data_IF_753989339721
#
_entry.id   IF_753989339721
#
_cell.length_a   1.000
_cell.length_b   1.000
_cell.length_c   1.000
_cell.angle_alpha   90.00
_cell.angle_beta   90.00
_cell.angle_gamma   90.00
#
_symmetry.space_group_name_H-M   'P 1'
#
loop_
_entity.id
_entity.type
_entity.pdbx_description
1 polymer ?
#
# COMPACT_ATOMS: atom_id res chain seq x y z
N UNK A 1 -19.35 -4.54 12.26
CA UNK A 1 -20.72 -4.41 11.38
C UNK A 1 -21.38 -3.48 12.23
N UNK A 2 -21.61 -3.81 13.26
CA UNK A 2 -22.72 -2.89 13.75
C UNK A 2 -22.25 -1.67 14.19
N UNK A 3 -21.11 -1.46 14.70
CA UNK A 3 -20.67 0.44 14.73
C UNK A 3 -20.34 0.97 13.04
N UNK A 4 -20.82 0.24 12.08
CA UNK A 4 -20.77 1.56 10.72
C UNK A 4 -22.17 1.61 10.92
N UNK A 5 -23.61 0.65 10.91
CA UNK A 5 -24.69 0.95 11.36
C UNK A 5 -25.16 2.06 12.46
N UNK A 6 -24.60 1.95 13.55
CA UNK A 6 -24.55 2.65 14.60
C UNK A 6 -24.17 4.29 14.07
N UNK A 7 -22.99 4.58 13.50
CA UNK A 7 -22.37 5.89 12.67
C UNK A 7 -23.48 6.18 11.84
N UNK A 8 -24.16 5.48 10.95
CA UNK A 8 -24.55 6.00 9.89
C UNK A 8 -26.16 6.30 10.48
N UNK A 9 -27.03 6.08 11.59
CA UNK A 9 -28.25 5.98 12.55
C UNK A 9 -27.61 7.54 12.93
N UNK A 10 -26.53 7.72 13.67
CA UNK A 10 -26.29 8.80 14.38
C UNK A 10 -25.81 10.22 13.14
N UNK A 11 -25.34 9.58 12.31
CA UNK A 11 -24.86 11.05 11.49
C UNK A 11 -26.28 11.62 10.43
N UNK A 12 -27.34 10.23 10.70
CA UNK A 12 -28.92 10.60 9.78
C UNK A 12 -29.60 11.87 10.95
N UNK A 13 -29.18 11.05 12.25
CA UNK A 13 -29.69 12.00 13.45
C UNK A 13 -29.22 13.32 13.43
N UNK A 14 -28.05 13.28 13.52
CA UNK A 14 -27.00 14.67 13.15
C UNK A 14 -27.72 15.72 11.89
N UNK A 15 -28.01 14.57 10.79
CA UNK A 15 -28.25 15.37 9.21
C UNK A 15 -29.72 16.13 9.96
N UNK A 16 -30.22 15.31 10.51
CA UNK A 16 -31.84 15.49 10.60
C UNK A 16 -31.83 16.42 11.71
N UNK A 17 -30.89 16.97 12.45
CA UNK A 17 -31.36 17.86 13.91
C UNK A 17 -30.51 19.22 13.61
N UNK A 18 -29.45 19.16 12.37
CA UNK A 18 -29.07 20.40 11.62
C UNK A 18 -29.52 20.80 10.43
N UNK A 19 -30.63 20.11 10.47
CA UNK A 19 -31.86 20.65 9.46
C UNK A 19 -32.60 21.42 9.67
N UNK A 20 -33.54 20.95 11.20
CA UNK A 20 -34.40 21.54 12.06
C UNK A 20 -34.09 22.60 12.97
N UNK A 21 -32.33 22.75 13.26
CA UNK A 21 -31.61 23.60 14.47
C UNK A 21 -31.19 24.57 13.44
N UNK A 22 -31.36 25.64 13.38
CA UNK A 22 -30.17 26.42 12.98
C UNK A 22 -29.13 26.96 14.10
N UNK A 23 -28.36 26.45 14.22
CA UNK A 23 -27.42 26.62 15.23
C UNK A 23 -27.26 27.93 15.64
N UNK A 24 -27.38 28.42 16.93
CA UNK A 24 -26.94 29.80 17.17
C UNK A 24 -25.84 30.14 17.40
N UNK A 25 -25.37 31.51 16.51
CA UNK A 25 -24.45 31.76 16.24
C UNK A 25 -23.56 32.27 17.73
N UNK A 26 -22.31 30.94 18.29
CA UNK A 26 -21.82 31.05 19.69
C UNK A 26 -21.10 32.52 18.71
N UNK A 27 -20.75 34.09 19.07
CA UNK A 27 -20.32 35.01 19.24
C UNK A 27 -19.01 35.25 19.65
N UNK A 28 -17.98 33.65 20.03
CA UNK A 28 -16.99 33.76 20.43
C UNK A 28 -15.81 34.28 19.41
N UNK A 29 -14.79 34.52 19.85
CA UNK A 29 -13.06 35.08 18.85
C UNK A 29 -12.97 33.46 18.16
N UNK A 30 -13.16 33.74 16.80
CA UNK A 30 -12.78 32.20 16.29
C UNK A 30 -11.78 31.68 15.94
N UNK A 31 -10.67 33.20 16.32
CA UNK A 31 -9.52 32.54 16.71
C UNK A 31 -8.64 32.00 17.97
N UNK A 32 -9.44 31.97 18.97
CA UNK A 32 -9.58 31.92 20.39
C UNK A 32 -8.39 30.42 20.41
N UNK A 33 -9.22 29.44 19.67
CA UNK A 33 -8.61 27.89 19.87
C UNK A 33 -7.26 27.94 19.45
N UNK A 34 -7.00 28.52 17.88
CA UNK A 34 -5.38 29.15 17.56
C UNK A 34 -4.67 29.68 18.24
N UNK A 35 -5.27 30.85 19.42
CA UNK A 35 -4.62 31.41 20.39
C UNK A 35 -3.80 30.48 21.63
N UNK A 36 -5.06 29.77 21.97
CA UNK A 36 -4.46 28.71 23.43
C UNK A 36 -3.42 27.90 22.45
N UNK A 37 -3.68 27.37 21.78
CA UNK A 37 -2.79 26.21 20.89
C UNK A 37 -1.41 26.85 20.81
N UNK A 38 -1.50 27.90 20.79
CA UNK A 38 0.43 28.60 20.04
C UNK A 38 0.66 28.92 21.66
N UNK A 39 -0.23 29.26 23.17
CA UNK A 39 0.33 29.16 24.20
C UNK A 39 0.75 28.09 24.79
N UNK A 40 0.33 26.71 24.64
CA UNK A 40 0.13 25.73 24.92
C UNK A 40 1.51 25.24 24.53
N UNK A 41 1.85 25.31 22.94
CA UNK A 41 3.38 25.10 22.41
C UNK A 41 4.21 25.99 23.20
N UNK A 42 4.59 26.94 23.45
CA UNK A 42 5.51 27.91 23.93
C UNK A 42 5.69 27.21 25.83
N UNK A 43 4.30 26.80 26.44
CA UNK A 43 5.11 26.00 27.79
C UNK A 43 5.62 24.96 27.73
N UNK A 44 5.02 24.16 26.69
CA UNK A 44 5.73 22.90 26.25
C UNK A 44 7.20 22.96 25.86
N UNK A 45 7.64 23.93 25.18
CA UNK A 45 8.71 24.00 24.85
C UNK A 45 9.24 25.02 26.18
N UNK A 46 9.27 25.65 27.09
CA UNK A 46 9.56 26.64 28.19
C UNK A 46 10.08 24.90 29.42
N UNK A 47 9.25 24.17 29.21
CA UNK A 47 9.21 22.79 29.98
C UNK A 47 10.26 21.45 29.64
N UNK A 48 10.63 22.05 28.12
CA UNK A 48 11.72 21.14 27.75
C UNK A 48 11.69 19.75 27.31
N UNK A 49 10.20 20.12 26.81
CA UNK A 49 9.60 18.75 26.16
C UNK A 49 9.51 18.79 24.84
N UNK A 50 9.46 19.94 24.20
CA UNK A 50 10.02 19.68 23.21
C UNK A 50 11.20 20.29 22.62
N UNK A 51 11.80 19.71 21.15
CA UNK A 51 13.15 20.66 20.46
C UNK A 51 13.01 21.54 19.85
N UNK A 52 14.05 22.81 20.19
CA UNK A 52 14.01 23.89 19.19
C UNK A 52 13.14 24.01 18.15
N UNK A 53 14.15 22.72 16.78
CA UNK A 53 13.78 22.97 15.87
C UNK A 53 12.02 22.18 15.66
N UNK A 54 11.84 21.72 16.12
CA UNK A 54 10.37 21.08 15.86
C UNK A 54 9.55 22.02 16.70
N UNK A 55 9.94 22.51 17.74
CA UNK A 55 9.28 23.94 17.85
C UNK A 55 8.87 25.32 16.74
N UNK A 56 10.06 25.56 16.27
CA UNK A 56 9.94 26.73 15.04
C UNK A 56 9.37 26.17 14.08
N UNK A 57 9.23 25.03 13.72
CA UNK A 57 8.14 24.40 12.76
C UNK A 57 6.52 24.50 12.79
N UNK A 58 6.56 23.81 14.05
CA UNK A 58 5.48 23.75 14.50
C UNK A 58 4.59 25.17 14.79
N UNK A 59 4.94 25.99 15.18
CA UNK A 59 5.14 27.21 15.56
C UNK A 59 4.26 28.26 14.42
N UNK A 60 5.46 28.23 13.17
CA UNK A 60 4.78 28.70 11.86
C UNK A 60 3.93 28.29 11.16
N UNK A 61 3.46 26.95 11.05
CA UNK A 61 2.50 26.71 10.79
C UNK A 61 1.02 27.04 11.89
N UNK A 62 1.28 27.04 12.63
CA UNK A 62 -0.15 27.78 13.56
C UNK A 62 -0.31 29.04 13.47
N UNK A 63 0.84 29.75 12.77
CA UNK A 63 0.77 31.05 12.76
C UNK A 63 0.08 31.36 11.39
N UNK A 64 0.55 30.98 10.12
CA UNK A 64 0.05 30.59 8.72
C UNK A 64 -1.56 30.41 9.43
N UNK A 65 -1.65 29.46 10.04
CA UNK A 65 -3.29 28.89 9.68
C UNK A 65 -4.08 30.12 10.69
N UNK A 66 -3.68 30.37 11.77
CA UNK A 66 -4.44 31.95 12.51
C UNK A 66 -3.88 33.22 11.46
N UNK A 67 -3.71 33.49 10.41
CA UNK A 67 -3.47 34.31 9.19
C UNK A 67 -4.75 34.01 8.71
N UNK A 68 -4.55 32.88 7.88
CA UNK A 68 -5.42 32.59 7.01
C UNK A 68 -7.15 32.45 7.84
N UNK A 69 -7.13 32.67 8.93
CA UNK A 69 -8.11 32.20 9.66
C UNK A 69 -8.90 33.98 9.61
N UNK A 70 -7.84 34.38 10.14
CA UNK A 70 -8.07 36.36 10.12
C UNK A 70 -8.09 36.82 8.43
N UNK A 71 -7.89 36.24 7.94
CA UNK A 71 -8.40 37.10 6.27
C UNK A 71 -9.61 36.69 5.49
N UNK A 72 -10.51 35.50 6.78
CA UNK A 72 -11.70 35.91 6.02
C UNK A 72 -12.72 37.05 6.14
N UNK A 73 -13.48 37.81 5.20
CA UNK A 73 -14.05 38.83 5.52
C UNK A 73 -15.22 38.41 6.50
N UNK A 74 -15.75 39.36 7.29
CA UNK A 74 -16.95 39.26 8.47
C UNK A 74 -17.72 38.66 7.30
N UNK A 75 -18.59 37.38 7.60
CA UNK A 75 -19.82 36.93 6.72
C UNK A 75 -20.77 37.60 7.95
N UNK A 76 -20.82 38.79 8.40
CA UNK A 76 -21.73 39.49 9.30
C UNK A 76 -22.62 40.31 8.43
N UNK A 77 -22.32 40.93 7.44
CA UNK A 77 -22.88 41.93 6.77
C UNK A 77 -23.89 41.70 5.48
N UNK A 78 -24.42 40.38 5.50
CA UNK A 78 -25.82 39.86 4.77
C UNK A 78 -26.94 38.93 5.70
N UNK A 79 -27.40 39.60 7.15
CA UNK A 79 -28.37 38.97 8.03
C UNK A 79 -29.26 40.15 8.00
N UNK A 80 -29.76 41.16 7.13
CA UNK A 80 -31.32 41.71 7.22
C UNK A 80 -31.80 40.82 6.06
N UNK A 81 -32.82 39.66 6.59
CA UNK A 81 -33.63 39.39 5.71
C UNK A 81 -34.09 38.67 7.05
N UNK A 82 -35.67 39.62 7.77
CA UNK A 82 -36.22 39.06 9.12
C UNK A 82 -37.41 37.74 8.78
N UNK A 83 -36.44 37.01 9.41
CA UNK A 83 -37.56 35.46 9.24
C UNK A 83 -38.96 35.43 9.77
N UNK A 84 -40.12 35.63 8.99
CA UNK A 84 -41.44 34.98 9.15
C UNK A 84 -41.39 34.03 10.55
N UNK A 85 -42.35 34.29 11.06
CA UNK A 85 -42.52 32.71 12.15
C UNK A 85 -43.78 32.02 10.97
N UNK A 86 -42.73 30.86 11.24
CA UNK A 86 -44.26 29.11 11.04
C UNK A 86 -44.82 28.58 12.30
N UNK A 87 -45.75 28.23 12.27
CA UNK A 87 -46.43 27.87 12.83
C UNK A 87 -46.16 26.38 13.67
N UNK A 88 -46.32 26.28 14.90
CA UNK A 88 -45.62 25.69 15.87
C UNK A 88 -46.24 24.21 15.64
N UNK A 89 -45.46 23.54 15.11
CA UNK A 89 -45.15 21.77 14.93
C UNK A 89 -43.87 21.60 16.63
N UNK A 90 -44.85 20.97 17.73
CA UNK A 90 -43.99 20.71 19.06
C UNK A 90 -43.19 19.85 19.05
N UNK A 91 -42.33 20.45 19.81
CA UNK A 91 -40.52 20.11 19.80
C UNK A 91 -40.70 18.38 20.54
N UNK A 92 -41.68 17.70 20.69
CA UNK A 92 -41.76 16.52 21.42
C UNK A 92 -41.67 14.98 21.07
N UNK A 93 -42.11 15.55 19.24
CA UNK A 93 -41.84 14.25 18.63
C UNK A 93 -40.49 13.70 17.89
N UNK A 94 -39.22 14.66 18.09
CA UNK A 94 -37.99 14.39 17.78
C UNK A 94 -37.19 13.93 18.95
N UNK A 95 -37.77 14.09 20.06
CA UNK A 95 -37.14 13.59 21.74
C UNK A 95 -37.72 12.57 21.88
N UNK A 96 -39.56 11.98 21.51
CA UNK A 96 -39.88 10.98 21.46
C UNK A 96 -39.30 9.81 20.68
N UNK A 97 -38.61 10.56 19.52
CA UNK A 97 -38.18 9.50 18.29
C UNK A 97 -36.66 9.08 18.65
N UNK A 98 -35.72 10.35 19.56
CA UNK A 98 -34.09 9.78 19.82
C UNK A 98 -34.31 8.47 21.15
N UNK A 99 -35.57 9.09 21.90
CA UNK A 99 -35.37 8.34 22.95
C UNK A 99 -35.56 6.64 22.55
N UNK A 100 -36.68 6.36 21.95
CA UNK A 100 -37.03 5.39 20.99
C UNK A 100 -35.72 4.20 20.35
N UNK A 101 -35.38 4.99 19.59
CA UNK A 101 -34.07 4.88 19.16
C UNK A 101 -32.81 4.28 19.81
N UNK A 102 -32.44 4.97 21.23
CA UNK A 102 -31.73 4.71 21.76
C UNK A 102 -32.31 3.45 22.98
N UNK A 103 -33.38 3.46 23.10
CA UNK A 103 -33.84 2.24 24.02
C UNK A 103 -33.89 0.83 23.47
N UNK A 104 -34.56 0.93 22.07
CA UNK A 104 -34.90 0.15 21.19
C UNK A 104 -33.37 -0.35 20.73
N UNK A 105 -32.21 0.60 21.04
CA UNK A 105 -31.13 -0.08 20.26
C UNK A 105 -30.02 -0.72 21.54
N UNK A 106 -30.52 -0.47 23.07
CA UNK A 106 -29.78 -0.64 23.61
C UNK A 106 -30.82 -1.94 24.53
N UNK A 107 -32.03 -2.31 24.21
CA UNK A 107 -32.97 -3.58 24.21
C UNK A 107 -32.33 -4.51 23.04
N UNK A 108 -32.37 -4.10 21.83
CA UNK A 108 -31.70 -5.35 20.94
C UNK A 108 -30.75 -5.69 21.38
N UNK A 109 -29.68 -4.84 21.63
CA UNK A 109 -28.25 -5.33 22.19
C UNK A 109 -28.27 -6.03 23.07
N UNK A 110 -29.27 -5.93 24.36
CA UNK A 110 -29.35 -6.46 25.83
C UNK A 110 -29.42 -8.31 25.41
N UNK A 111 -30.33 -8.44 23.81
CA UNK A 111 -31.21 -9.38 23.26
C UNK A 111 -30.29 -10.57 22.08
N UNK A 112 -29.74 -9.41 21.61
CA UNK A 112 -28.42 -10.34 20.27
C UNK A 112 -27.17 -10.14 21.35
N UNK A 113 -26.62 -9.14 21.52
CA UNK A 113 -25.14 -9.09 22.09
C UNK A 113 -24.94 -9.72 23.60
N UNK A 114 -23.70 -9.68 23.85
CA UNK A 114 -22.83 -10.04 24.79
C UNK A 114 -22.79 -9.48 25.83
N UNK A 115 -23.54 -8.28 26.59
CA UNK A 115 -23.01 -7.26 27.29
C UNK A 115 -21.84 -7.67 28.55
N UNK A 116 -21.52 -8.76 28.53
CA UNK A 116 -20.87 -9.52 29.53
C UNK A 116 -19.40 -9.67 29.18
N UNK A 117 -18.92 -9.57 27.52
CA UNK A 117 -17.41 -9.58 27.40
C UNK A 117 -17.05 -8.35 28.03
N UNK A 118 -15.44 -8.34 28.40
CA UNK A 118 -14.62 -7.65 28.07
C UNK A 118 -14.34 -6.72 27.08
N UNK A 119 -13.75 -5.24 26.76
CA UNK A 119 -13.71 -4.93 25.46
C UNK A 119 -12.70 -5.29 25.37
N UNK A 120 -12.15 -6.02 24.21
CA UNK A 120 -10.85 -6.29 23.71
C UNK A 120 -10.54 -5.53 22.12
N UNK A 121 -10.19 -4.68 22.30
CA UNK A 121 -10.01 -4.09 21.29
C UNK A 121 -8.44 -4.60 20.66
N UNK A 122 -8.08 -4.99 19.71
CA UNK A 122 -6.67 -5.45 19.09
C UNK A 122 -6.34 -7.11 19.68
N UNK A 123 -7.56 -7.85 19.55
CA UNK A 123 -6.63 -9.30 19.54
C UNK A 123 -5.41 -9.32 18.35
N UNK A 124 -4.24 -9.21 18.86
CA UNK A 124 -2.79 -9.94 18.53
C UNK A 124 -2.94 -11.14 19.69
N UNK A 125 -3.12 -12.65 18.58
CA UNK A 125 -2.90 -13.52 19.21
C UNK A 125 -1.65 -13.63 19.98
N UNK A 126 -2.09 -13.29 21.44
CA UNK A 126 -0.86 -13.06 22.30
C UNK A 126 -0.31 -14.03 22.09
N UNK A 127 0.99 -15.00 21.44
CA UNK A 127 1.60 -16.11 22.03
C UNK A 127 1.60 -16.14 23.27
N UNK A 128 1.24 -17.00 24.00
CA UNK A 128 1.48 -17.58 25.45
C UNK A 128 0.36 -18.60 25.71
N UNK A 129 0.44 -18.86 26.87
CA UNK A 129 -0.52 -19.74 27.78
C UNK A 129 -1.98 -19.96 27.75
N UNK A 130 -2.44 -18.81 27.11
CA UNK A 130 -3.96 -18.54 27.06
C UNK A 130 -4.47 -20.23 26.21
N UNK A 131 -5.60 -20.41 27.12
CA UNK A 131 -6.27 -21.43 26.87
C UNK A 131 -6.94 -21.31 25.50
N UNK A 132 -6.89 -22.51 24.57
CA UNK A 132 -7.94 -22.09 23.03
C UNK A 132 -9.31 -22.61 23.90
N UNK A 133 -9.95 -23.17 24.63
CA UNK A 133 -10.86 -22.57 25.68
C UNK A 133 -10.81 -22.45 26.94
N UNK A 134 -12.09 -22.21 27.80
CA UNK A 134 -11.72 -21.98 28.98
C UNK A 134 -11.02 -23.35 29.47
N UNK A 135 -11.40 -24.53 29.46
CA UNK A 135 -10.73 -25.69 30.29
C UNK A 135 -10.00 -26.39 29.30
N UNK A 136 -9.76 -25.90 27.90
CA UNK A 136 -8.74 -26.71 27.55
C UNK A 136 -6.98 -26.59 26.60
N UNK A 137 -6.67 -26.94 26.23
CA UNK A 137 -4.77 -26.31 26.26
C UNK A 137 -4.59 -25.30 25.57
N UNK A 138 -3.39 -25.35 25.64
CA UNK A 138 -2.99 -24.01 25.36
C UNK A 138 -2.64 -23.96 24.14
N UNK A 139 -2.70 -23.19 23.40
CA UNK A 139 -2.36 -23.13 21.72
C UNK A 139 -0.85 -23.61 21.65
N UNK A 140 0.45 -23.64 22.62
CA UNK A 140 1.46 -24.07 22.42
C UNK A 140 1.35 -25.85 22.79
N UNK A 141 0.42 -26.35 23.86
CA UNK A 141 0.17 -27.69 24.05
C UNK A 141 -0.50 -28.37 22.73
N UNK A 142 -1.51 -27.63 22.06
CA UNK A 142 -2.34 -28.15 20.89
C UNK A 142 -1.14 -28.22 19.68
N UNK A 143 0.07 -27.32 19.56
CA UNK A 143 0.95 -27.59 18.79
C UNK A 143 1.22 -28.63 18.96
N UNK A 144 2.37 -28.46 20.16
CA UNK A 144 2.75 -30.03 20.67
C UNK A 144 2.32 -31.14 20.37
N UNK A 145 1.08 -31.36 20.51
CA UNK A 145 0.16 -32.57 20.10
C UNK A 145 -0.15 -32.78 18.78
N UNK A 146 -0.41 -31.72 18.00
CA UNK A 146 -0.01 -32.08 16.71
C UNK A 146 1.41 -32.43 16.23
N UNK A 147 2.33 -31.92 16.63
CA UNK A 147 3.70 -32.52 15.62
C UNK A 147 3.93 -33.76 16.46
N UNK A 148 3.75 -33.93 17.65
CA UNK A 148 3.57 -35.72 18.17
C UNK A 148 2.82 -36.74 17.19
N UNK A 149 1.70 -36.36 17.21
CA UNK A 149 1.26 -37.17 16.03
C UNK A 149 1.66 -37.11 14.63
N UNK A 150 2.21 -36.34 14.46
CA UNK A 150 2.74 -36.41 12.81
C UNK A 150 4.05 -36.80 13.14
N UNK A 151 5.14 -37.04 14.28
CA UNK A 151 5.85 -37.79 14.03
C UNK A 151 5.58 -39.42 14.37
N UNK A 152 4.50 -39.65 14.68
CA UNK A 152 3.58 -41.28 14.37
C UNK A 152 3.29 -41.35 13.60
N UNK A 153 2.85 -40.67 12.29
CA UNK A 153 1.62 -40.41 11.22
C UNK A 153 2.47 -39.30 10.21
N UNK A 154 3.49 -39.65 9.52
CA UNK A 154 4.02 -38.68 8.91
C UNK A 154 3.35 -38.26 7.22
N UNK A 155 2.82 -39.21 7.12
CA UNK A 155 2.19 -39.16 5.93
C UNK A 155 0.43 -38.45 6.12
N UNK A 156 0.39 -38.30 7.40
CA UNK A 156 -1.13 -37.09 7.54
C UNK A 156 -0.78 -35.76 6.99
N UNK A 157 -1.27 -35.77 5.51
CA UNK A 157 -1.67 -34.02 5.00
C UNK A 157 -2.31 -33.30 5.76
N UNK A 158 -3.44 -33.77 6.63
CA UNK A 158 -4.13 -32.65 6.86
C UNK A 158 -3.77 -31.94 8.23
N UNK A 159 -2.99 -33.01 8.96
CA UNK A 159 -1.84 -32.94 9.80
C UNK A 159 -1.52 -31.36 9.67
N UNK A 160 -0.61 -31.66 8.82
CA UNK A 160 0.51 -31.09 8.03
C UNK A 160 -0.01 -29.33 7.42
N UNK A 161 -1.23 -29.38 7.08
CA UNK A 161 -1.82 -28.43 6.78
C UNK A 161 -2.64 -27.45 7.61
N UNK A 162 -2.90 -27.98 8.74
CA UNK A 162 -3.08 -27.41 10.22
C UNK A 162 -1.93 -26.68 10.63
N UNK A 163 -0.67 -27.48 11.08
CA UNK A 163 0.60 -27.18 11.67
C UNK A 163 0.78 -26.15 10.84
N UNK A 164 0.69 -25.84 9.27
CA UNK A 164 1.02 -24.98 8.70
C UNK A 164 0.65 -23.61 8.63
N UNK A 165 -0.67 -24.02 8.30
CA UNK A 165 -1.58 -22.84 8.27
C UNK A 165 -1.70 -22.07 10.08
N UNK A 166 -1.23 -22.91 11.04
CA UNK A 166 -1.48 -22.21 12.33
C UNK A 166 -0.06 -21.65 12.96
N UNK A 167 0.78 -21.95 12.24
CA UNK A 167 2.56 -21.57 12.70
C UNK A 167 2.54 -20.46 11.86
N UNK A 168 2.20 -20.48 10.53
CA UNK A 168 2.33 -19.03 10.10
C UNK A 168 1.22 -18.10 10.58
N UNK A 169 -0.14 -18.27 10.61
CA UNK A 169 -0.65 -17.10 11.36
C UNK A 169 0.09 -16.54 12.71
N UNK A 170 0.79 -17.34 13.33
CA UNK A 170 1.27 -17.44 14.43
C UNK A 170 2.64 -16.36 14.75
N UNK A 171 3.32 -16.52 13.35
CA UNK A 171 4.64 -15.98 12.67
C UNK A 171 5.95 -16.89 13.14
N UNK A 172 5.47 -18.04 13.28
CA UNK A 172 6.45 -19.32 13.85
C UNK A 172 6.77 -20.26 12.19
N UNK A 173 7.56 -19.08 11.67
CA UNK A 173 7.79 -19.28 9.94
C UNK A 173 8.69 -20.07 10.34
N UNK A 174 9.47 -20.52 10.99
CA UNK A 174 10.17 -22.18 11.69
C UNK A 174 9.76 -23.33 11.54
N UNK A 175 8.49 -23.47 12.09
CA UNK A 175 7.34 -24.49 12.59
C UNK A 175 6.56 -24.70 10.60
N UNK A 176 6.45 -23.08 10.45
CA UNK A 176 5.53 -23.09 8.84
C UNK A 176 5.99 -23.53 7.82
N UNK A 177 7.79 -23.52 8.03
CA UNK A 177 8.41 -23.79 6.57
C UNK A 177 8.83 -25.39 6.75
N UNK A 178 8.50 -26.17 8.09
CA UNK A 178 8.82 -27.39 7.58
C UNK A 178 7.45 -28.14 7.30
N UNK A 179 6.37 -27.33 8.11
CA UNK A 179 5.19 -28.35 7.63
C UNK A 179 5.15 -28.22 5.93
N UNK A 180 5.22 -27.34 5.62
CA UNK A 180 5.49 -27.17 4.07
C UNK A 180 6.38 -27.91 3.35
N UNK A 181 7.34 -28.01 3.88
CA UNK A 181 8.48 -29.28 3.24
C UNK A 181 7.99 -30.41 3.21
N UNK A 182 7.21 -30.82 4.68
CA UNK A 182 6.22 -32.16 4.54
C UNK A 182 5.37 -32.04 3.37
N UNK A 183 4.81 -31.31 3.21
CA UNK A 183 3.15 -31.02 2.15
C UNK A 183 3.67 -30.75 1.17
N UNK A 184 4.86 -30.37 0.83
CA UNK A 184 5.59 -30.38 -0.93
C UNK A 184 6.51 -31.75 -0.81
N UNK A 185 6.44 -32.88 -0.05
CA UNK A 185 7.51 -34.01 -0.18
C UNK A 185 5.71 -34.87 -0.89
N UNK A 186 4.66 -34.73 0.27
CA UNK A 186 3.58 -35.53 0.67
C UNK A 186 2.37 -35.39 -1.14
N UNK A 187 2.69 -34.26 -1.47
CA UNK A 187 1.92 -33.65 -2.58
C UNK A 187 2.47 -32.69 -3.63
N UNK A 188 3.80 -33.42 -4.15
CA UNK A 188 4.12 -32.76 -5.54
C UNK A 188 3.54 -31.95 -6.00
N UNK A 189 2.86 -32.28 -6.60
CA UNK A 189 2.38 -31.38 -7.50
C UNK A 189 1.43 -29.89 -7.32
N UNK A 190 1.54 -30.05 -5.77
CA UNK A 190 1.00 -28.67 -5.34
C UNK A 190 2.20 -27.70 -5.05
N UNK A 191 2.40 -27.11 -6.26
CA UNK A 191 3.18 -26.11 -6.45
C UNK A 191 3.05 -25.11 -5.17
N UNK A 192 2.31 -24.84 -4.87
CA UNK A 192 2.00 -23.62 -3.48
C UNK A 192 2.63 -24.22 -1.92
N UNK A 193 3.06 -25.61 -1.93
CA UNK A 193 3.74 -25.59 -0.70
C UNK A 193 5.23 -25.58 -0.83
N UNK A 194 5.62 -25.40 -1.94
CA UNK A 194 6.72 -24.94 -2.36
C UNK A 194 6.87 -23.75 -2.11
N UNK A 195 6.14 -23.14 -2.81
CA UNK A 195 6.12 -21.08 -2.49
C UNK A 195 5.92 -21.06 -0.95
N UNK A 196 4.80 -21.71 -0.21
CA UNK A 196 4.47 -21.36 0.94
C UNK A 196 5.81 -21.65 2.12
N UNK A 197 6.66 -22.56 1.29
CA UNK A 197 8.05 -22.97 1.79
C UNK A 197 9.03 -21.89 1.98
N UNK A 198 9.15 -21.43 0.57
CA UNK A 198 10.36 -19.97 0.05
C UNK A 198 9.80 -19.01 1.31
N UNK A 199 8.52 -18.61 1.15
CA UNK A 199 7.64 -17.52 1.62
C UNK A 199 8.12 -17.80 3.62
N UNK A 200 8.35 -18.49 4.13
CA UNK A 200 8.21 -18.88 5.28
C UNK A 200 9.42 -18.82 5.21
N UNK A 201 10.94 -19.12 4.88
CA UNK A 201 11.94 -18.92 4.62
C UNK A 201 11.96 -17.20 4.80
N UNK A 202 11.70 -17.01 3.68
CA UNK A 202 11.94 -14.88 4.01
C UNK A 202 11.30 -14.41 5.03
N UNK A 203 9.89 -15.16 5.56
CA UNK A 203 9.35 -14.07 7.03
C UNK A 203 10.07 -14.25 7.95
N UNK A 204 11.00 -15.51 7.81
CA UNK A 204 11.51 -15.59 9.38
C UNK A 204 12.86 -14.57 9.02
N UNK A 205 13.04 -14.55 8.10
CA UNK A 205 14.84 -13.92 7.38
C UNK A 205 14.54 -12.14 7.22
N UNK A 206 12.93 -11.69 7.65
CA UNK A 206 12.45 -10.22 7.29
C UNK A 206 12.20 -9.75 5.87
N UNK A 207 12.48 -10.80 4.91
CA UNK A 207 12.07 -10.60 3.74
C UNK A 207 13.72 -10.76 2.94
N UNK A 208 14.61 -10.98 3.53
CA UNK A 208 16.35 -11.29 3.14
C UNK A 208 16.27 -12.74 2.50
N UNK A 209 16.59 -12.63 1.00
CA UNK A 209 16.56 -14.11 0.70
C UNK A 209 18.25 -14.93 0.98
N UNK A 210 17.82 -15.61 2.17
CA UNK A 210 18.89 -16.13 2.61
C UNK A 210 19.84 -17.31 1.97
N UNK A 211 21.15 -18.16 2.24
CA UNK A 211 21.29 -19.45 0.93
C UNK A 211 19.88 -20.16 1.04
N UNK A 212 19.54 -20.78 2.23
CA UNK A 212 18.36 -21.32 2.52
C UNK A 212 16.95 -21.75 1.60
N UNK A 213 16.87 -20.45 1.37
CA UNK A 213 15.75 -19.79 0.52
C UNK A 213 16.46 -19.72 -1.04
N UNK A 214 17.19 -19.41 -1.30
CA UNK A 214 17.78 -19.44 -2.10
C UNK A 214 18.10 -20.81 -2.99
N UNK A 215 18.41 -21.60 -2.53
CA UNK A 215 18.19 -23.37 -3.18
C UNK A 215 17.08 -24.06 -3.06
N UNK A 216 15.93 -22.99 -2.50
CA UNK A 216 14.81 -23.34 -2.67
C UNK A 216 14.47 -22.68 -3.85
N UNK A 217 14.71 -21.61 -3.92
CA UNK A 217 14.20 -20.72 -5.05
C UNK A 217 14.98 -21.28 -6.41
N UNK A 218 15.78 -21.84 -6.34
CA UNK A 218 16.91 -22.51 -7.78
C UNK A 218 16.42 -24.00 -8.15
N UNK A 219 15.96 -24.66 -7.01
CA UNK A 219 14.99 -25.62 -7.34
C UNK A 219 13.84 -26.09 -8.06
N UNK A 220 13.04 -24.84 -7.31
CA UNK A 220 11.89 -24.29 -8.30
C UNK A 220 11.97 -23.86 -9.42
N UNK A 221 13.04 -23.02 -9.76
CA UNK A 221 12.85 -22.70 -11.37
C UNK A 221 13.76 -23.47 -11.99
N UNK A 222 14.64 -24.39 -11.55
CA UNK A 222 14.53 -25.32 -12.21
C UNK A 222 13.83 -26.21 -12.53
N UNK A 223 13.47 -27.16 -12.10
CA UNK A 223 12.17 -27.77 -11.96
C UNK A 223 10.71 -27.11 -12.74
N UNK A 224 10.36 -26.12 -12.61
CA UNK A 224 8.94 -25.29 -13.16
C UNK A 224 9.55 -24.03 -13.89
N UNK A 225 10.25 -24.04 -14.91
CA UNK A 225 11.21 -22.69 -14.91
C UNK A 225 10.18 -21.64 -15.32
N UNK A 226 9.20 -21.78 -16.19
CA UNK A 226 8.00 -20.83 -16.03
C UNK A 226 7.07 -20.57 -14.83
N UNK A 227 7.26 -20.40 -13.70
CA UNK A 227 6.30 -20.66 -12.23
C UNK A 227 6.94 -19.55 -11.89
N UNK A 228 5.75 -18.41 -12.17
CA UNK A 228 5.64 -17.15 -11.73
C UNK A 228 6.08 -16.65 -10.39
N UNK A 229 5.91 -16.98 -9.52
CA UNK A 229 6.44 -17.20 -7.94
C UNK A 229 7.94 -17.58 -8.18
N UNK A 230 8.12 -18.54 -8.62
CA UNK A 230 9.77 -18.89 -8.63
C UNK A 230 10.78 -17.75 -9.49
N UNK A 231 9.86 -17.17 -10.73
CA UNK A 231 10.43 -16.08 -10.90
C UNK A 231 11.08 -14.58 -10.27
N UNK A 232 9.73 -14.59 -9.83
CA UNK A 232 9.62 -13.08 -9.06
C UNK A 232 10.42 -13.51 -7.59
N UNK A 233 11.03 -14.55 -7.15
CA UNK A 233 11.78 -14.72 -5.98
C UNK A 233 13.44 -14.86 -6.37
N UNK A 234 13.37 -15.51 -7.52
CA UNK A 234 14.73 -15.51 -8.31
C UNK A 234 15.09 -13.89 -8.48
N UNK A 235 14.00 -12.90 -9.26
CA UNK A 235 14.34 -11.57 -9.55
C UNK A 235 14.80 -11.03 -8.00
N UNK A 236 14.36 -11.11 -7.11
CA UNK A 236 14.18 -10.73 -5.47
C UNK A 236 15.35 -11.15 -5.23
N UNK A 237 16.16 -12.43 -5.08
CA UNK A 237 17.78 -12.94 -4.79
C UNK A 237 18.24 -12.08 -5.31
N UNK A 238 18.39 -12.03 -7.21
CA UNK A 238 19.25 -11.45 -8.27
C UNK A 238 19.33 -9.69 -7.43
N UNK A 239 18.25 -9.03 -6.87
CA UNK A 239 18.10 -7.67 -6.59
C UNK A 239 19.04 -7.58 -5.17
N UNK A 240 18.67 -8.55 -4.22
CA UNK A 240 19.56 -8.48 -3.26
C UNK A 240 20.77 -8.67 -3.05
N UNK A 241 21.39 -9.27 -3.65
CA UNK A 241 22.73 -9.77 -4.49
C UNK A 241 23.45 -8.45 -4.89
N UNK A 242 22.71 -7.52 -5.44
CA UNK A 242 23.41 -6.57 -6.48
C UNK A 242 23.36 -7.06 -7.77
N UNK A 243 22.79 -7.87 -8.34
CA UNK A 243 22.33 -8.03 -9.64
C UNK A 243 21.58 -7.80 -10.16
N UNK A 244 21.27 -6.08 -10.24
CA UNK A 244 20.20 -5.16 -10.57
C UNK A 244 19.55 -5.95 -12.13
N UNK A 245 20.64 -5.84 -12.86
CA UNK A 245 20.26 -6.01 -14.26
C UNK A 245 19.93 -7.74 -14.80
N UNK A 246 20.84 -8.41 -13.85
CA UNK A 246 19.82 -10.14 -13.84
C UNK A 246 18.51 -9.69 -13.23
N UNK A 247 18.37 -9.19 -12.22
CA UNK A 247 16.55 -8.80 -11.58
C UNK A 247 15.55 -8.07 -12.65
N UNK A 248 16.27 -7.38 -13.20
CA UNK A 248 15.74 -6.53 -14.82
C UNK A 248 15.10 -7.45 -15.19
N UNK A 249 16.12 -8.22 -16.52
CA UNK A 249 16.05 -9.33 -17.28
C UNK A 249 14.93 -10.33 -16.54
N UNK A 250 15.31 -10.80 -15.78
CA UNK A 250 13.89 -12.00 -14.80
C UNK A 250 12.65 -11.28 -14.60
N UNK A 251 12.37 -9.77 -13.97
CA UNK A 251 11.30 -9.63 -14.05
C UNK A 251 10.59 -9.12 -15.06
N UNK A 252 11.02 -8.57 -16.33
CA UNK A 252 10.80 -7.94 -17.51
C UNK A 252 10.19 -9.34 -18.18
N UNK A 253 11.09 -10.44 -18.39
CA UNK A 253 10.33 -11.60 -18.65
C UNK A 253 9.25 -12.38 -18.20
N UNK A 254 9.25 -11.89 -17.44
CA UNK A 254 8.18 -12.40 -16.20
C UNK A 254 6.58 -11.55 -16.00
N UNK A 255 6.98 -10.10 -16.33
CA UNK A 255 6.34 -8.83 -16.81
C UNK A 255 5.29 -9.61 -18.19
N UNK A 256 6.15 -9.58 -19.25
CA UNK A 256 5.51 -9.75 -20.68
C UNK A 256 4.98 -11.09 -20.29
N UNK A 257 4.93 -12.22 -19.91
CA UNK A 257 4.05 -13.24 -19.62
C UNK A 257 3.04 -13.17 -18.59
N UNK A 258 2.86 -12.00 -18.19
CA UNK A 258 1.89 -11.99 -16.99
C UNK A 258 0.32 -10.91 -17.43
N UNK A 259 -0.66 -11.73 -16.82
CA UNK A 259 -2.03 -10.95 -17.49
C UNK A 259 -2.19 -9.62 -17.03
N UNK A 260 -3.04 -9.40 -17.65
CA UNK A 260 -2.89 -7.50 -17.07
C UNK A 260 -3.41 -7.66 -15.66
N UNK A 261 -4.85 -8.06 -15.70
CA UNK A 261 -5.13 -8.39 -14.23
C UNK A 261 -4.77 -9.60 -13.03
N UNK A 262 -3.69 -9.73 -13.07
CA UNK A 262 -3.12 -10.57 -12.18
C UNK A 262 -2.74 -10.00 -11.18
N UNK A 263 -3.19 -10.17 -9.75
CA UNK A 263 -3.52 -9.42 -8.78
C UNK A 263 -2.15 -9.21 -8.27
N UNK A 264 -0.71 -9.82 -8.43
CA UNK A 264 0.63 -9.93 -8.09
C UNK A 264 0.97 -8.85 -9.50
N UNK A 265 0.95 -8.59 -10.30
CA UNK A 265 1.30 -7.24 -11.35
C UNK A 265 1.97 -6.22 -11.07
N UNK A 266 0.80 -5.42 -9.90
CA UNK A 266 1.55 -4.11 -9.41
C UNK A 266 2.75 -4.32 -8.78
N UNK A 267 2.96 -5.30 -8.17
CA UNK A 267 4.18 -5.89 -7.15
C UNK A 267 5.25 -6.15 -7.93
N UNK A 268 5.19 -6.51 -8.79
CA UNK A 268 6.13 -7.13 -10.34
C UNK A 268 6.51 -5.34 -10.60
N UNK A 269 5.64 -4.75 -11.14
CA UNK A 269 5.85 -3.50 -12.06
C UNK A 269 6.68 -2.87 -10.58
N UNK A 270 6.40 -2.56 -9.92
CA UNK A 270 6.78 -1.92 -8.52
C UNK A 270 8.11 -1.96 -8.43
N UNK A 271 8.57 -3.23 -8.23
CA UNK A 271 10.11 -3.91 -8.09
C UNK A 271 10.89 -2.99 -9.57
N UNK A 272 10.28 -3.47 -10.82
CA UNK A 272 10.70 -2.95 -11.95
C UNK A 272 11.18 -1.31 -12.12
N UNK A 273 10.30 -0.34 -11.52
CA UNK A 273 9.79 0.95 -11.14
C UNK A 273 11.45 1.39 -10.03
N UNK A 274 11.12 0.60 -9.31
CA UNK A 274 12.06 1.06 -8.08
C UNK A 274 13.61 0.51 -9.06
N UNK A 275 13.90 -0.23 -10.10
CA UNK A 275 14.87 -0.55 -10.24
C UNK A 275 15.30 0.60 -12.09
N UNK A 276 14.43 1.04 -12.44
CA UNK A 276 14.30 2.27 -13.44
C UNK A 276 14.18 1.27 -14.60
N UNK A 277 13.50 0.39 -14.72
CA UNK A 277 13.52 -0.16 -15.71
C UNK A 277 11.64 -0.20 -16.52
N UNK A 278 11.04 0.63 -15.32
CA UNK A 278 9.51 1.23 -16.13
C UNK A 278 9.59 2.10 -15.72
N UNK A 279 8.90 3.05 -16.37
CA UNK A 279 8.65 4.21 -16.39
C UNK A 279 7.56 4.52 -14.55
N UNK A 280 8.52 5.53 -13.82
CA UNK A 280 7.44 6.47 -12.38
C UNK A 280 5.84 5.84 -13.11
N UNK A 281 4.91 5.37 -11.77
CA UNK A 281 3.89 5.94 -12.36
C UNK A 281 3.24 6.93 -12.04
N UNK A 282 2.40 7.53 -13.37
CA UNK A 282 1.36 8.59 -12.56
C UNK A 282 0.64 8.74 -11.44
N UNK A 283 0.68 9.46 -10.87
CA UNK A 283 -0.12 9.55 -9.83
C UNK A 283 -1.91 9.65 -9.83
N UNK A 284 -2.75 8.95 -8.98
CA UNK A 284 -3.97 9.00 -9.07
C UNK A 284 -4.69 10.21 -9.50
N UNK A 285 -4.00 10.96 -9.28
CA UNK A 285 -4.31 12.42 -9.17
C UNK A 285 -4.20 12.79 -10.83
N UNK A 286 -2.93 12.45 -11.52
CA UNK A 286 -2.32 13.11 -13.02
C UNK A 286 -3.19 12.07 -13.59
N UNK A 287 -3.62 10.78 -13.46
CA UNK A 287 -4.76 9.51 -14.05
C UNK A 287 -5.92 9.93 -14.01
N UNK A 288 -6.80 11.10 -13.10
CA UNK A 288 -7.93 10.68 -12.99
C UNK A 288 -7.99 11.96 -14.31
N UNK A 289 -6.43 12.94 -13.74
CA UNK A 289 -6.97 14.07 -15.09
C UNK A 289 -6.82 14.07 -16.29
N UNK A 290 -6.12 12.64 -17.14
CA UNK A 290 -5.10 12.25 -18.09
C UNK A 290 -6.70 11.75 -18.44
N UNK A 291 -7.43 11.15 -18.00
CA UNK A 291 -9.22 10.52 -18.45
C UNK A 291 -9.95 11.47 -18.96
N UNK A 292 -9.88 12.98 -18.15
CA UNK A 292 -10.33 13.73 -19.10
C UNK A 292 -9.87 14.42 -20.07
N UNK A 293 -8.52 14.65 -20.21
CA UNK A 293 -7.94 15.26 -20.90
C UNK A 293 -8.16 15.12 -22.56
N UNK A 294 -7.94 16.13 -23.20
CA UNK A 294 -7.88 16.02 -24.68
C UNK A 294 -6.32 15.31 -25.84
N UNK A 295 -6.70 14.59 -26.21
CA UNK A 295 -5.98 13.68 -27.15
C UNK A 295 -3.96 14.27 -27.21
N UNK A 296 -4.06 15.89 -27.43
CA UNK A 296 -3.07 16.84 -27.84
C UNK A 296 -2.89 17.71 -25.99
N UNK A 297 -3.91 17.52 -25.48
CA UNK A 297 -3.15 17.56 -24.07
C UNK A 297 -2.53 16.90 -23.08
N UNK A 298 -2.65 15.45 -23.56
CA UNK A 298 -2.14 14.02 -23.52
C UNK A 298 -0.99 14.08 -23.85
N UNK A 299 -0.37 14.18 -25.14
CA UNK A 299 0.62 14.22 -25.94
C UNK A 299 1.36 15.02 -25.74
N UNK A 300 1.22 16.44 -25.17
CA UNK A 300 1.95 17.60 -24.64
C UNK A 300 2.74 17.06 -23.40
N UNK A 301 1.64 16.51 -22.40
CA UNK A 301 2.02 15.91 -20.91
C UNK A 301 3.59 14.76 -21.12
N UNK A 302 3.05 13.87 -22.24
CA UNK A 302 3.76 12.52 -22.72
C UNK A 302 5.42 13.48 -23.20
N UNK A 303 5.72 14.01 -23.84
CA UNK A 303 6.31 14.87 -24.84
C UNK A 303 7.04 16.07 -23.12
N UNK A 304 6.69 16.49 -22.61
CA UNK A 304 7.25 17.13 -20.94
C UNK A 304 7.92 15.80 -20.49
N UNK A 305 7.37 14.79 -20.04
CA UNK A 305 7.36 13.61 -19.61
C UNK A 305 9.10 13.39 -19.91
N UNK A 306 9.19 13.26 -21.29
CA UNK A 306 10.04 12.73 -22.34
C UNK A 306 11.28 13.69 -22.10
N UNK A 307 10.89 15.28 -22.40
CA UNK A 307 12.06 15.97 -22.20
C UNK A 307 12.66 16.35 -20.59
N UNK A 308 12.07 16.05 -19.65
CA UNK A 308 12.65 15.44 -18.16
C UNK A 308 13.55 14.46 -18.65
N UNK A 309 13.03 13.60 -18.88
CA UNK A 309 14.00 12.20 -19.02
C UNK A 309 15.37 12.68 -19.40
N UNK A 310 15.21 13.25 -20.57
CA UNK A 310 16.39 13.53 -21.89
C UNK A 310 17.28 14.31 -20.91
N UNK A 311 16.79 15.57 -20.15
CA UNK A 311 17.03 16.40 -19.66
C UNK A 311 18.32 15.56 -18.15
N UNK A 312 17.48 14.58 -17.56
CA UNK A 312 18.40 14.18 -16.73
C UNK A 312 19.42 13.15 -16.90
N UNK A 313 18.70 12.12 -18.49
CA UNK A 313 20.17 11.70 -19.11
C UNK A 313 21.22 12.71 -19.52
N UNK A 314 21.31 13.78 -19.72
CA UNK A 314 22.57 14.54 -19.69
C UNK A 314 23.39 14.70 -18.26
N UNK A 315 22.44 14.86 -17.41
CA UNK A 315 22.66 14.75 -16.36
C UNK A 315 23.44 13.37 -15.68
N UNK A 316 23.08 12.50 -15.91
CA UNK A 316 23.24 10.62 -15.59
C UNK A 316 23.41 10.27 -16.79
N UNK A 317 25.16 10.58 -17.36
CA UNK A 317 25.00 10.18 -18.89
C UNK A 317 24.69 8.17 -19.14
N UNK A 318 25.69 7.62 -17.98
CA UNK A 318 25.48 6.56 -17.56
C UNK A 318 24.75 5.40 -17.24
N UNK A 319 23.28 5.81 -17.63
CA UNK A 319 21.68 5.49 -17.14
C UNK A 319 21.60 4.86 -18.88
N UNK A 320 21.93 3.30 -19.31
CA UNK A 320 21.53 2.71 -20.44
C UNK A 320 19.96 2.48 -20.12
N UNK A 321 19.46 1.95 -18.67
CA UNK A 321 18.10 2.44 -18.75
C UNK A 321 17.19 3.32 -18.96
N UNK A 322 17.19 4.40 -19.01
CA UNK A 322 16.62 6.02 -19.11
C UNK A 322 16.96 6.29 -20.34
N UNK A 323 18.10 5.49 -21.05
CA UNK A 323 18.51 6.15 -22.91
C UNK A 323 17.18 5.00 -23.34
N UNK A 324 17.58 3.57 -23.37
CA UNK A 324 16.30 2.54 -23.92
C UNK A 324 15.14 3.58 -23.71
N UNK A 325 14.31 3.77 -22.66
CA UNK A 325 13.49 4.08 -22.17
C UNK A 325 13.14 6.00 -22.97
N UNK A 326 13.83 6.27 -23.29
CA UNK A 326 13.73 7.42 -24.12
C UNK A 326 13.22 7.42 -25.58
N UNK A 327 14.39 6.29 -25.87
CA UNK A 327 14.13 5.68 -27.35
C UNK A 327 12.81 4.99 -27.17
N UNK A 328 12.22 4.13 -26.94
CA UNK A 328 11.19 3.66 -26.89
C UNK A 328 9.87 4.51 -26.49
N UNK A 329 9.97 5.45 -25.98
CA UNK A 329 8.99 6.78 -26.13
C UNK A 329 8.67 7.28 -27.51
N UNK A 330 10.05 7.31 -28.20
CA UNK A 330 10.18 8.12 -29.34
C UNK A 330 9.36 7.35 -30.22
N UNK A 331 10.09 5.90 -30.57
CA UNK A 331 9.15 4.56 -30.86
C UNK A 331 7.80 4.49 -31.22
N UNK A 332 7.15 4.77 -29.87
CA UNK A 332 5.88 4.78 -29.89
C UNK A 332 5.15 6.28 -30.49
N UNK A 333 5.60 7.28 -30.43
CA UNK A 333 5.00 8.41 -31.58
C UNK A 333 5.53 8.15 -32.92
N UNK A 334 6.05 7.26 -33.28
CA UNK A 334 6.94 6.82 -34.69
C UNK A 334 7.92 7.63 -35.24
N UNK A 335 8.31 7.97 -34.04
CA UNK A 335 9.97 9.21 -34.44
C UNK A 335 10.88 8.09 -34.54
N UNK A 336 11.07 7.22 -35.42
CA UNK A 336 12.27 6.27 -35.61
C UNK A 336 13.29 6.92 -35.98
N UNK A 337 13.52 7.91 -36.37
CA UNK A 337 14.86 8.86 -36.64
C UNK A 337 15.97 8.97 -35.23
N UNK A 338 14.30 9.83 -34.68
CA UNK A 338 14.58 10.35 -33.19
C UNK A 338 15.35 9.18 -31.97
N UNK A 339 14.38 8.17 -31.87
CA UNK A 339 14.91 7.41 -31.51
C UNK A 339 16.67 6.81 -31.58
N UNK A 340 16.43 6.53 -32.96
CA UNK A 340 18.16 5.78 -33.33
C UNK A 340 18.89 7.15 -32.99
N UNK A 341 18.83 8.39 -33.26
CA UNK A 341 19.82 9.40 -32.10
C UNK A 341 20.16 8.95 -30.52
N UNK A 342 19.15 8.99 -30.39
CA UNK A 342 18.66 9.20 -28.64
C UNK A 342 19.92 7.49 -28.43
N UNK A 343 19.21 6.47 -28.72
CA UNK A 343 19.96 5.37 -28.69
C UNK A 343 22.19 5.50 -29.38
N UNK A 344 22.40 5.95 -30.41
CA UNK A 344 23.70 6.29 -30.78
C UNK A 344 24.33 7.32 -29.21
N UNK A 345 23.16 8.36 -29.14
CA UNK A 345 23.84 9.10 -28.12
C UNK A 345 24.17 8.36 -26.73
N UNK A 346 22.94 7.65 -26.28
CA UNK A 346 23.59 6.77 -25.07
C UNK A 346 24.95 5.93 -25.10
N UNK A 347 24.94 4.99 -26.53
CA UNK A 347 25.59 4.12 -26.59
C UNK A 347 27.72 4.48 -26.76
N UNK A 348 27.49 6.13 -26.58
CA UNK A 348 28.46 6.94 -26.79
C UNK A 348 28.63 7.22 -24.80
N UNK A 349 27.98 6.79 -23.98
CA UNK A 349 27.95 7.15 -22.47
C UNK A 349 27.94 6.23 -21.92
N UNK A 350 27.05 4.69 -22.14
CA UNK A 350 27.37 3.95 -21.26
C UNK A 350 28.70 3.37 -21.63
N UNK A 351 28.88 2.60 -20.73
CA UNK A 351 29.62 1.20 -20.34
C UNK A 351 29.69 -0.01 -21.41
N UNK A 352 30.58 -0.02 -21.92
CA UNK A 352 30.36 -1.56 -22.86
C UNK A 352 29.93 -2.49 -22.06
N UNK A 353 29.80 -3.05 -21.32
CA UNK A 353 28.94 -4.20 -20.68
C UNK A 353 27.64 -4.01 -20.68
N UNK A 354 27.24 -2.41 -20.84
CA UNK A 354 25.83 -1.81 -20.66
C UNK A 354 25.13 -1.67 -21.99
N UNK A 355 25.96 -1.62 -23.04
CA UNK A 355 25.13 -1.27 -24.41
C UNK A 355 24.87 -2.48 -25.37
N UNK A 356 24.64 -3.35 -24.79
CA UNK A 356 24.52 -4.74 -25.80
C UNK A 356 22.72 -4.26 -25.84
N UNK A 357 21.95 -3.93 -25.10
CA UNK A 357 20.43 -3.38 -25.41
C UNK A 357 19.94 -2.29 -25.79
N UNK A 358 20.77 -1.36 -25.67
CA UNK A 358 20.77 -0.12 -27.10
C UNK A 358 21.31 -0.87 -28.02
N UNK A 359 22.16 -1.14 -28.47
CA UNK A 359 22.70 -1.46 -30.01
C UNK A 359 22.07 -2.51 -30.63
N UNK A 360 20.98 -3.68 -29.92
CA UNK A 360 20.46 -4.47 -30.34
C UNK A 360 19.13 -3.95 -30.66
N UNK A 361 18.55 -2.31 -29.99
CA UNK A 361 17.27 -2.20 -30.23
C UNK A 361 17.96 -1.01 -31.36
N UNK A 362 18.77 -0.54 -31.65
CA UNK A 362 19.07 0.25 -32.53
C UNK A 362 19.58 -0.27 -33.87
N UNK A 363 19.84 -1.51 -33.88
CA UNK A 363 19.99 -2.38 -34.88
C UNK A 363 18.58 -3.07 -35.61
N UNK A 364 17.98 -3.27 -34.75
CA UNK A 364 16.32 -3.95 -35.29
C UNK A 364 15.64 -2.20 -35.74
N UNK A 365 16.02 -1.11 -35.73
CA UNK A 365 15.57 0.06 -36.70
C UNK A 365 16.04 0.04 -37.97
N UNK A 366 17.25 -0.94 -38.69
CA UNK A 366 17.39 -0.54 -40.33
C UNK A 366 18.64 0.74 -40.13
N UNK A 367 18.76 0.74 -41.34
CA UNK A 367 19.97 1.89 -41.82
C UNK A 367 18.80 2.63 -42.28
N UNK A 368 17.66 2.53 -42.51
CA UNK A 368 16.91 3.97 -42.71
C UNK A 368 16.37 4.92 -42.08
N UNK A 369 17.70 4.53 -40.46
CA UNK A 369 17.38 5.69 -39.59
C UNK A 369 17.99 6.69 -39.21
N UNK A 370 19.03 6.94 -40.60
CA UNK A 370 19.69 8.36 -40.41
C UNK A 370 19.05 9.72 -41.28
N UNK A 371 19.52 10.67 -40.29
CA UNK A 371 18.57 12.04 -40.33
C UNK A 371 18.76 12.59 -41.51
#
# INVERSE_FOLDING_TARGET
>A
MIWVLLGVVALMAAAFAYRLGGVPASGGDPLAPLKAQLADLEADFKRGELDADAYRATKLELQRRLLKAAERPDRRLTANATPRPAPGHGRTGPVLFTLAVVLGGAALYAWLGTPGLDSAPGMRISRGATPVTPEGPTFDEAIAAIEDRLAGVPDDVEGWRILARTANALGDYGRAARAYGALSTLEPDQLQWRVARIESFLAMSRGQVTPAARLLIDRMVRDVPDHPAGRYYLGLALDQAGDEDGAKAVWQALLDRTPQDAPWRSRLVAALRRLGAVPPALSDEILEGVADMSPQDRDAMARGMMARLAARLEETPADADGWLMLARSHLALGEKAVAADVLRKGLGHVSADRTAALQALLDSLGPDASP
#
